data_IF_977644539734
#
_entry.id   IF_977644539734
#
_cell.length_a   1.000
_cell.length_b   1.000
_cell.length_c   1.000
_cell.angle_alpha   90.00
_cell.angle_beta   90.00
_cell.angle_gamma   90.00
#
_symmetry.space_group_name_H-M   'P 1'
#
loop_
_entity.id
_entity.type
_entity.pdbx_description
1 polymer ?
#
# COMPACT_ATOMS: atom_id res chain seq x y z
N UNK A 1 -5.39 -5.97 0.49
CA UNK A 1 -6.08 -5.27 1.36
C UNK A 1 -5.18 -4.67 3.04
N UNK A 2 -5.41 -3.54 3.40
CA UNK A 2 -4.65 -3.28 4.51
C UNK A 2 -4.86 -4.09 5.62
N UNK A 3 -4.31 -4.95 5.79
CA UNK A 3 -4.13 -5.69 7.27
C UNK A 3 -3.17 -5.31 8.02
N UNK A 4 -3.73 -3.65 8.92
CA UNK A 4 -3.27 -3.26 9.97
C UNK A 4 -4.00 -2.99 10.91
N UNK A 5 -3.09 -3.83 11.75
CA UNK A 5 -3.32 -4.06 13.27
C UNK A 5 -3.17 -2.33 13.93
N UNK A 6 -3.63 -1.82 14.47
CA UNK A 6 -3.50 -0.48 16.09
C UNK A 6 -1.99 -0.46 16.48
N UNK A 7 -1.80 -1.51 17.00
CA UNK A 7 -0.25 -1.70 17.74
C UNK A 7 0.63 -2.05 16.53
N UNK A 8 0.49 -2.38 15.04
CA UNK A 8 1.86 -2.38 14.20
C UNK A 8 1.33 -1.35 13.45
N UNK A 9 0.53 -0.27 13.94
CA UNK A 9 0.48 1.39 13.51
C UNK A 9 1.38 1.98 14.26
N UNK A 10 0.78 1.83 15.67
CA UNK A 10 1.85 2.47 16.66
C UNK A 10 3.51 2.06 16.87
N UNK A 11 3.44 0.73 16.83
CA UNK A 11 5.03 0.39 16.60
C UNK A 11 5.74 0.50 15.69
N UNK A 12 5.56 0.59 14.07
CA UNK A 12 5.85 1.06 12.96
C UNK A 12 6.12 2.82 12.82
N UNK A 13 4.66 3.38 13.83
CA UNK A 13 5.85 4.83 13.72
C UNK A 13 6.44 5.35 14.88
N UNK A 14 6.81 4.39 15.86
CA UNK A 14 7.26 4.48 16.99
C UNK A 14 9.28 4.67 16.55
N UNK A 15 8.93 3.34 15.62
CA UNK A 15 10.07 2.96 14.88
C UNK A 15 10.88 3.98 14.60
N UNK A 16 9.49 4.48 13.29
CA UNK A 16 10.36 5.34 12.62
C UNK A 16 10.26 7.01 12.66
N UNK A 17 9.63 7.37 13.93
CA UNK A 17 10.34 8.65 14.37
C UNK A 17 10.95 8.91 15.15
N UNK A 18 11.55 7.76 15.86
CA UNK A 18 12.48 7.68 17.01
C UNK A 18 13.83 8.33 16.52
N UNK A 19 14.18 7.54 15.23
CA UNK A 19 15.69 7.90 14.99
C UNK A 19 15.16 9.78 14.23
N UNK A 20 13.97 10.38 13.91
CA UNK A 20 14.37 11.18 13.70
C UNK A 20 14.34 12.57 14.76
N UNK A 21 13.53 12.12 15.95
CA UNK A 21 13.70 12.98 17.35
C UNK A 21 15.02 13.09 17.49
N UNK A 22 16.00 11.60 17.78
CA UNK A 22 17.39 11.57 18.41
C UNK A 22 18.27 12.56 17.75
N UNK A 23 17.83 12.62 16.02
CA UNK A 23 18.80 13.45 15.47
C UNK A 23 18.32 14.84 15.49
N UNK A 24 18.02 15.62 16.42
CA UNK A 24 17.65 16.60 16.56
C UNK A 24 16.88 17.61 15.63
N UNK A 25 16.22 16.83 14.48
CA UNK A 25 14.92 17.42 13.62
C UNK A 25 14.07 18.27 14.48
N UNK A 26 13.47 19.90 14.02
CA UNK A 26 12.52 20.79 14.67
C UNK A 26 11.24 20.16 14.57
N UNK A 27 10.57 20.36 15.24
CA UNK A 27 9.27 20.00 15.69
C UNK A 27 8.29 20.32 14.13
N UNK A 28 8.80 21.57 13.58
CA UNK A 28 8.08 22.12 12.49
C UNK A 28 8.65 21.28 11.49
N UNK A 29 9.65 21.15 11.38
CA UNK A 29 10.49 20.33 9.92
C UNK A 29 9.77 18.91 10.02
N UNK A 30 9.42 18.15 11.12
CA UNK A 30 8.46 17.22 11.26
C UNK A 30 7.02 17.31 11.02
N UNK A 31 6.51 18.22 11.74
CA UNK A 31 4.78 18.36 11.00
C UNK A 31 4.74 19.10 9.41
N UNK A 32 5.70 19.48 9.05
CA UNK A 32 5.81 20.38 7.63
C UNK A 32 5.62 18.66 6.57
N UNK A 33 6.90 17.76 7.03
CA UNK A 33 7.32 16.45 6.09
C UNK A 33 5.95 15.90 6.51
N UNK A 34 5.33 15.37 7.47
CA UNK A 34 4.41 14.74 8.11
C UNK A 34 3.25 15.12 7.09
N UNK A 35 2.68 16.47 7.14
CA UNK A 35 1.74 16.88 6.33
C UNK A 35 2.05 16.75 4.77
N UNK A 36 3.03 17.03 4.29
CA UNK A 36 3.12 16.25 2.77
C UNK A 36 2.83 15.09 2.53
N UNK A 37 3.77 14.39 3.52
CA UNK A 37 3.61 12.61 3.88
C UNK A 37 2.58 12.22 3.67
N UNK A 38 1.37 12.88 4.46
CA UNK A 38 0.26 12.00 4.47
C UNK A 38 -0.54 12.35 3.39
N UNK A 39 -0.56 13.79 3.06
CA UNK A 39 -1.15 14.44 1.94
C UNK A 39 -0.77 13.80 0.74
N UNK A 40 0.17 13.42 0.27
CA UNK A 40 0.50 12.56 -1.23
C UNK A 40 0.09 10.88 -0.74
N UNK A 41 0.09 10.30 0.38
CA UNK A 41 -0.09 8.89 0.89
C UNK A 41 -2.20 9.00 0.41
N UNK A 42 -2.15 10.55 1.17
CA UNK A 42 -3.99 10.11 0.58
C UNK A 42 -4.46 10.56 -0.99
N UNK A 43 -3.57 11.13 -1.62
CA UNK A 43 -3.51 11.65 -3.22
C UNK A 43 -3.18 10.41 -3.69
N UNK A 44 -2.40 9.10 -3.53
CA UNK A 44 -1.97 7.90 -4.14
C UNK A 44 -2.77 7.10 -4.24
N UNK A 45 -3.50 7.19 -2.86
CA UNK A 45 -5.02 6.02 -2.75
C UNK A 45 -6.49 6.44 -2.95
N UNK A 46 -6.34 7.56 -3.49
CA UNK A 46 -7.77 7.94 -4.34
C UNK A 46 -7.92 7.58 -5.50
N UNK A 47 -9.59 8.00 -5.70
CA UNK A 47 -9.67 7.53 -7.19
C UNK A 47 -9.98 8.48 -8.29
N UNK A 48 -8.83 9.44 -8.21
CA UNK A 48 -8.52 10.38 -8.79
C UNK A 48 -7.59 10.00 -10.67
N UNK A 49 -8.01 10.66 -11.57
CA UNK A 49 -6.95 10.43 -12.75
C UNK A 49 -6.26 11.89 -13.27
N UNK A 50 -4.81 12.22 -12.57
CA UNK A 50 -4.29 13.31 -12.69
C UNK A 50 -3.28 12.96 -13.27
N UNK A 51 -2.90 13.08 -14.56
CA UNK A 51 -1.77 12.78 -15.65
C UNK A 51 -0.56 13.55 -14.72
N UNK A 52 1.09 12.85 -14.15
CA UNK A 52 1.68 13.36 -13.64
C UNK A 52 2.80 13.75 -14.84
N UNK A 53 2.45 13.36 -15.80
CA UNK A 53 3.37 13.78 -17.12
C UNK A 53 4.98 13.35 -16.74
N UNK A 54 5.79 14.17 -17.00
CA UNK A 54 7.33 13.43 -16.60
C UNK A 54 7.36 13.17 -15.17
N UNK A 55 6.81 13.91 -14.34
CA UNK A 55 6.99 13.85 -12.57
C UNK A 55 6.50 12.13 -12.28
N UNK A 56 5.60 11.22 -13.28
CA UNK A 56 5.47 10.20 -12.96
C UNK A 56 6.85 9.33 -12.43
N UNK A 57 7.97 9.55 -12.95
CA UNK A 57 9.00 8.91 -12.55
C UNK A 57 9.87 9.31 -11.37
N UNK A 58 9.20 10.08 -10.95
CA UNK A 58 9.86 10.88 -8.95
C UNK A 58 8.69 10.95 -8.49
N UNK A 59 7.61 10.90 -8.27
CA UNK A 59 6.49 11.04 -7.55
C UNK A 59 5.57 10.13 -7.90
N UNK A 60 5.13 9.29 -6.90
CA UNK A 60 3.99 8.26 -7.16
C UNK A 60 2.56 8.78 -7.26
N UNK A 61 2.03 8.05 -8.45
CA UNK A 61 0.43 8.92 -8.94
C UNK A 61 -0.17 7.97 -8.36
N UNK A 62 -1.19 8.38 -8.12
CA UNK A 62 -2.83 7.61 -8.09
C UNK A 62 -2.86 6.12 -8.67
N UNK A 63 -2.51 6.53 -10.03
CA UNK A 63 -2.35 5.26 -11.30
C UNK A 63 -1.29 4.43 -11.09
N UNK A 64 -0.32 4.82 -10.58
CA UNK A 64 1.26 4.38 -10.09
C UNK A 64 0.84 3.65 -9.10
N UNK A 65 0.42 3.81 -7.58
CA UNK A 65 0.10 3.53 -6.90
C UNK A 65 -1.55 2.17 -6.64
N UNK A 66 -2.34 2.44 -7.96
CA UNK A 66 -3.50 1.86 -8.17
C UNK A 66 -2.84 0.60 -8.06
N UNK A 67 -1.52 0.33 -9.35
CA UNK A 67 -1.23 -1.16 -9.16
C UNK A 67 -0.40 -1.98 -8.34
N UNK A 68 -0.05 -1.43 -7.56
CA UNK A 68 0.33 -1.85 -6.46
C UNK A 68 -0.59 -3.28 -5.52
N UNK A 69 -1.84 -2.42 -5.08
CA UNK A 69 -3.07 -2.67 -4.90
C UNK A 69 -4.01 -4.02 -6.09
N UNK A 70 -3.59 -3.75 -6.94
CA UNK A 70 -4.16 -4.76 -7.85
C UNK A 70 -3.91 -5.92 -8.23
N UNK A 71 -5.20 -6.85 -8.00
CA UNK A 71 -5.26 -8.47 -7.49
C UNK A 71 -5.16 -8.99 -9.48
N UNK A 72 -4.09 -8.65 -9.79
CA UNK A 72 -3.76 -9.51 -11.54
C UNK A 72 -2.56 -10.23 -11.39
N UNK A 73 -2.29 -11.01 -12.37
CA UNK A 73 -0.91 -11.41 -12.48
C UNK A 73 0.24 -10.30 -12.88
N UNK A 74 -0.07 -9.38 -13.27
CA UNK A 74 1.11 -8.42 -13.93
C UNK A 74 1.04 -7.74 -12.87
N UNK A 75 0.36 -7.32 -11.90
CA UNK A 75 0.89 -6.17 -11.16
C UNK A 75 1.51 -6.87 -9.66
N UNK A 76 1.57 -8.67 -9.47
CA UNK A 76 2.33 -8.51 -8.16
C UNK A 76 3.69 -9.06 -8.11
N UNK A 77 3.98 -8.62 -7.45
CA UNK A 77 5.46 -8.20 -7.24
C UNK A 77 6.05 -7.01 -8.02
N UNK A 78 5.09 -5.82 -7.85
CA UNK A 78 5.46 -4.63 -8.61
C UNK A 78 5.32 -3.55 -7.60
N UNK A 79 5.80 -2.30 -7.83
CA UNK A 79 5.47 -0.74 -7.89
C UNK A 79 5.05 -0.92 -6.02
N UNK A 80 6.75 -1.23 -5.50
CA UNK A 80 6.85 -1.35 -3.88
C UNK A 80 7.11 -0.03 -3.26
N UNK A 81 7.44 1.22 -3.98
CA UNK A 81 7.90 2.69 -3.35
C UNK A 81 6.06 2.99 -2.99
N UNK A 82 6.27 3.20 -2.28
CA UNK A 82 4.65 4.42 -1.89
C UNK A 82 4.85 5.90 -2.06
N UNK A 83 6.07 6.70 -2.42
CA UNK A 83 6.08 8.14 -2.61
C UNK A 83 7.34 8.02 -3.90
N UNK A 84 8.33 7.30 -4.07
CA UNK A 84 9.43 7.60 -4.97
C UNK A 84 9.52 6.13 -6.09
N UNK A 85 9.09 6.11 -7.30
CA UNK A 85 8.63 5.15 -8.33
C UNK A 85 9.80 5.03 -9.25
N UNK A 86 10.81 5.80 -8.90
CA UNK A 86 12.47 5.52 -9.44
C UNK A 86 13.10 4.49 -8.43
N UNK A 87 13.11 4.10 -7.04
CA UNK A 87 12.97 3.18 -6.16
C UNK A 87 12.76 1.76 -7.18
N UNK A 88 11.79 1.07 -7.81
CA UNK A 88 10.94 0.43 -8.30
C UNK A 88 11.82 0.66 -9.80
N UNK A 89 12.09 1.67 -10.12
CA UNK A 89 12.49 1.31 -11.52
C UNK A 89 14.51 0.77 -11.76
N UNK A 90 15.06 1.58 -10.44
CA UNK A 90 15.98 1.18 -9.90
C UNK A 90 15.88 -0.46 -9.57
N UNK A 91 15.40 -1.08 -8.96
CA UNK A 91 15.00 -2.52 -8.30
C UNK A 91 14.74 -3.36 -10.03
N UNK A 92 14.20 -3.18 -10.64
CA UNK A 92 13.23 -3.76 -11.56
C UNK A 92 11.59 -3.96 -11.39
N UNK A 93 10.83 -3.22 -10.65
CA UNK A 93 9.49 -3.93 -9.61
C UNK A 93 8.64 -2.79 -10.26
N UNK A 94 9.22 -1.95 -11.01
CA UNK A 94 8.33 -0.73 -11.87
C UNK A 94 7.31 -1.74 -13.38
N UNK A 95 6.05 -1.46 -12.68
CA UNK A 95 5.04 -1.87 -13.46
C UNK A 95 4.51 -0.66 -14.76
N UNK A 96 5.20 -0.98 -16.51
CA UNK A 96 4.86 -0.01 -17.50
C UNK A 96 3.11 0.03 -17.69
N UNK A 97 2.59 -0.85 -17.18
CA UNK A 97 0.81 -0.64 -17.56
C UNK A 97 0.13 0.39 -17.50
N UNK A 98 1.17 2.12 -17.67
CA UNK A 98 0.45 3.37 -17.88
C UNK A 98 -0.73 3.46 -17.30
N UNK A 99 -1.89 3.99 -18.01
CA UNK A 99 -2.95 4.84 -17.58
C UNK A 99 -4.33 3.80 -17.57
N UNK A 100 -3.97 2.29 -17.74
CA UNK A 100 -4.65 0.96 -17.48
C UNK A 100 -5.47 1.43 -16.15
N UNK A 101 -6.50 0.62 -15.78
CA UNK A 101 -7.06 0.89 -14.45
C UNK A 101 -7.37 -0.64 -14.32
N UNK A 102 -6.68 -1.15 -12.88
CA UNK A 102 -6.81 -2.26 -12.78
C UNK A 102 -8.58 -2.82 -12.73
N UNK A 103 -8.77 -4.36 -12.99
CA UNK A 103 -10.02 -4.68 -12.89
C UNK A 103 -10.66 -4.90 -11.76
N UNK A 104 -9.79 -5.98 -11.05
CA UNK A 104 -9.79 -6.01 -9.51
C UNK A 104 -8.97 -5.81 -8.60
N UNK A 105 -8.98 -5.14 -7.31
CA UNK A 105 -8.01 -4.84 -6.26
C UNK A 105 -8.10 -6.27 -4.99
N UNK A 106 -7.22 -5.64 -4.41
CA UNK A 106 -7.14 -6.64 -2.90
C UNK A 106 -6.49 -7.66 -2.95
N UNK A 107 -6.77 -8.62 -1.85
CA UNK A 107 -5.93 -10.05 -1.93
C UNK A 107 -6.97 -11.24 -1.83
N UNK A 108 -7.01 -12.67 -2.10
CA UNK A 108 -7.82 -13.62 -2.03
C UNK A 108 -7.64 -14.38 -0.48
N UNK A 109 -6.94 -13.72 0.35
CA UNK A 109 -7.25 -13.84 1.78
C UNK A 109 -8.21 -14.15 2.18
N UNK A 110 -9.23 -15.18 3.22
CA UNK A 110 -9.81 -14.57 3.86
C UNK A 110 -10.15 -13.75 4.99
N UNK A 111 -10.63 -13.04 5.30
CA UNK A 111 -10.72 -12.23 6.32
C UNK A 111 -11.98 -11.82 7.40
N UNK A 112 -12.33 -11.73 8.59
CA UNK A 112 -13.76 -11.63 9.04
C UNK A 112 -13.96 -10.05 8.47
N UNK A 113 -15.37 -10.12 8.01
CA UNK A 113 -15.68 -8.87 7.42
C UNK A 113 -16.42 -7.70 8.63
N UNK A 114 -16.43 -8.34 9.77
CA UNK A 114 -16.49 -6.85 10.91
C UNK A 114 -14.86 -6.77 11.53
N UNK A 115 -15.39 -5.44 11.90
CA UNK A 115 -14.30 -4.11 12.48
C UNK A 115 -13.48 -5.38 13.52
N UNK A 116 -14.04 -5.13 14.65
CA UNK A 116 -13.45 -6.18 15.71
C UNK A 116 -13.22 -7.48 15.25
N UNK A 117 -13.75 -7.98 14.32
CA UNK A 117 -13.10 -9.52 13.98
C UNK A 117 -12.06 -9.62 13.13
N UNK A 118 -11.71 -8.34 12.71
CA UNK A 118 -10.37 -7.96 11.62
C UNK A 118 -9.06 -7.59 12.61
N UNK A 119 -9.49 -6.93 13.90
CA UNK A 119 -8.82 -6.27 14.77
C UNK A 119 -8.33 -7.61 15.82
N UNK A 120 -9.21 -8.80 16.25
CA UNK A 120 -8.91 -10.00 16.65
C UNK A 120 -8.55 -11.13 16.07
N UNK A 121 -8.27 -10.89 14.56
CA UNK A 121 -7.97 -12.19 13.85
C UNK A 121 -6.39 -12.63 13.52
N UNK A 122 -5.64 -11.65 14.15
CA UNK A 122 -3.95 -11.80 14.15
C UNK A 122 -3.46 -12.66 15.45
N UNK A 123 -4.64 -13.01 16.58
CA UNK A 123 -4.76 -13.16 17.85
C UNK A 123 -5.58 -14.34 17.55
N UNK A 124 -6.41 -15.00 16.83
CA UNK A 124 -7.01 -16.15 16.38
C UNK A 124 -6.24 -17.30 15.97
N UNK A 125 -6.13 -18.61 16.64
CA UNK A 125 -5.46 -19.70 16.41
C UNK A 125 -5.59 -19.67 14.89
N UNK A 126 -5.18 -19.58 13.77
CA UNK A 126 -5.54 -20.14 12.14
C UNK A 126 -5.51 -21.14 12.35
N UNK A 127 -7.21 -21.24 12.78
CA UNK A 127 -7.81 -22.90 12.13
C UNK A 127 -7.79 -22.71 10.69
N UNK A 128 -7.23 -24.06 9.90
CA UNK A 128 -7.13 -24.44 8.43
C UNK A 128 -8.84 -24.28 7.82
N UNK A 129 -8.56 -23.03 7.53
CA UNK A 129 -9.90 -23.14 6.60
C UNK A 129 -9.98 -24.55 6.07
N UNK A 130 -10.96 -24.85 6.16
CA UNK A 130 -11.29 -26.17 4.96
C UNK A 130 -10.94 -25.86 3.57
N UNK A 131 -10.20 -26.14 2.63
CA UNK A 131 -9.73 -25.70 1.05
C UNK A 131 -11.52 -25.41 0.54
N UNK A 132 -11.70 -24.11 0.54
CA UNK A 132 -12.49 -23.92 -0.37
C UNK A 132 -12.21 -23.96 -1.68
N UNK A 133 -12.39 -24.73 -2.77
CA UNK A 133 -12.78 -24.93 -3.60
C UNK A 133 -12.57 -23.58 -4.65
N UNK A 134 -11.65 -23.27 -5.12
CA UNK A 134 -11.57 -22.00 -5.97
C UNK A 134 -12.23 -22.68 -7.08
N UNK A 135 -13.39 -21.88 -7.30
CA UNK A 135 -14.46 -22.20 -8.10
C UNK A 135 -13.22 -21.62 -9.54
N UNK A 136 -13.09 -22.74 -10.20
CA UNK A 136 -12.72 -22.84 -11.82
C UNK A 136 -13.80 -22.01 -12.33
N UNK A 137 -13.15 -20.89 -12.90
CA UNK A 137 -13.76 -20.03 -13.94
C UNK A 137 -13.79 -20.67 -14.99
N UNK A 138 -15.09 -20.79 -15.50
CA UNK A 138 -15.56 -21.57 -17.26
C UNK A 138 -14.28 -20.84 -18.18
N UNK A 139 -14.05 -21.53 -19.07
CA UNK A 139 -13.25 -20.90 -20.33
C UNK A 139 -13.79 -19.94 -21.29
#
# INVERSE_FOLDING_TARGET
AFHNHPVDAIVTKAISLTPIFFLGFSEASIAVFSTIYLGHTLLVHSNVRIPFGPLKWLIASPQFHRWHHANQREAYDKNFAGQLPFLDMLFGTYNPTGDKVPEKYGVDDPIPSTYFGQIGYPLLRRRKLPNRAVPKTEA
#
